data_IF_553256059924
#
_entry.id   IF_553256059924
#
_cell.length_a   1.000
_cell.length_b   1.000
_cell.length_c   1.000
_cell.angle_alpha   90.00
_cell.angle_beta   90.00
_cell.angle_gamma   90.00
#
_symmetry.space_group_name_H-M   'P 1'
#
loop_
_entity.id
_entity.type
_entity.pdbx_description
1 polymer ?
#
# COMPACT_ATOMS: atom_id res chain seq x y z
N UNK A 1 15.40 -28.62 -7.49
CA UNK A 1 16.79 -27.32 -7.53
C UNK A 1 16.19 -26.46 -9.08
N UNK A 2 15.85 -26.83 -9.78
CA UNK A 2 15.31 -26.31 -11.52
C UNK A 2 14.01 -25.46 -11.39
N UNK A 3 13.11 -26.03 -10.36
CA UNK A 3 11.86 -25.71 -10.40
C UNK A 3 11.48 -23.87 -9.68
N UNK A 4 12.14 -24.13 -8.81
CA UNK A 4 12.67 -22.71 -7.79
C UNK A 4 13.06 -21.75 -8.55
N UNK A 5 13.75 -21.38 -9.37
CA UNK A 5 14.72 -20.86 -9.78
C UNK A 5 13.95 -20.41 -10.81
N UNK A 6 13.09 -21.38 -11.77
CA UNK A 6 11.89 -20.54 -12.92
C UNK A 6 10.84 -19.67 -12.10
N UNK A 7 10.62 -20.18 -10.73
CA UNK A 7 9.35 -19.70 -10.46
C UNK A 7 9.86 -18.12 -9.69
N UNK A 8 11.23 -18.07 -9.29
CA UNK A 8 12.09 -17.08 -9.20
C UNK A 8 12.13 -16.00 -10.59
N UNK A 9 12.30 -16.87 -11.12
CA UNK A 9 12.87 -15.66 -13.14
C UNK A 9 11.40 -15.18 -13.26
N UNK A 10 10.38 -16.26 -13.32
CA UNK A 10 9.01 -15.84 -13.68
C UNK A 10 8.22 -14.33 -12.72
N UNK A 11 9.04 -14.70 -11.72
CA UNK A 11 8.34 -13.39 -10.36
C UNK A 11 8.99 -12.33 -11.07
N UNK A 12 10.55 -12.60 -11.30
CA UNK A 12 11.44 -11.04 -11.42
C UNK A 12 10.84 -10.42 -13.38
N UNK A 13 10.67 -11.54 -13.63
CA UNK A 13 10.04 -11.02 -15.26
C UNK A 13 8.36 -10.30 -14.81
N UNK A 14 7.56 -10.81 -14.05
CA UNK A 14 6.25 -10.19 -13.91
C UNK A 14 6.56 -8.77 -13.37
N UNK A 15 7.69 -8.72 -12.40
CA UNK A 15 8.34 -7.57 -11.59
C UNK A 15 8.15 -6.35 -12.77
N UNK A 16 9.54 -7.33 -13.69
CA UNK A 16 10.10 -6.11 -14.99
C UNK A 16 8.87 -5.79 -15.64
N UNK A 17 7.89 -6.55 -16.17
CA UNK A 17 6.78 -5.91 -16.71
C UNK A 17 6.17 -5.17 -16.36
N UNK A 18 6.08 -5.19 -14.90
CA UNK A 18 4.71 -4.15 -14.18
C UNK A 18 5.77 -2.78 -13.88
N UNK A 19 7.30 -2.47 -14.34
CA UNK A 19 7.88 -1.55 -13.73
C UNK A 19 7.75 -0.71 -15.33
N UNK A 20 7.65 -1.59 -16.65
CA UNK A 20 7.49 -0.80 -17.60
C UNK A 20 6.02 -0.22 -18.26
N UNK A 21 5.26 0.00 -17.49
CA UNK A 21 4.23 0.26 -17.20
C UNK A 21 3.53 1.27 -16.72
N UNK A 22 4.55 1.93 -15.54
CA UNK A 22 4.64 3.26 -15.02
C UNK A 22 5.74 3.78 -16.20
N UNK A 23 4.39 4.96 -16.71
CA UNK A 23 4.97 6.30 -17.16
C UNK A 23 6.18 6.96 -16.05
N UNK A 24 6.71 8.16 -16.39
CA UNK A 24 7.91 8.39 -15.25
C UNK A 24 6.64 9.46 -14.59
N UNK A 25 6.42 9.41 -13.53
CA UNK A 25 5.77 10.33 -12.43
C UNK A 25 6.68 11.73 -13.14
N UNK A 26 5.40 12.97 -13.63
CA UNK A 26 5.68 14.04 -14.01
C UNK A 26 6.42 14.68 -13.16
N UNK A 27 7.51 15.53 -13.36
CA UNK A 27 8.72 15.80 -12.39
C UNK A 27 8.00 17.47 -11.93
N UNK A 28 8.49 17.57 -10.58
CA UNK A 28 7.27 18.54 -9.46
C UNK A 28 7.65 20.02 -10.47
N UNK A 29 6.54 20.41 -10.63
CA UNK A 29 6.78 21.81 -11.11
C UNK A 29 7.09 22.61 -9.95
N UNK A 30 8.26 23.58 -10.43
CA UNK A 30 8.77 24.88 -9.35
C UNK A 30 7.39 25.85 -9.41
N UNK A 31 7.23 26.22 -8.46
CA UNK A 31 6.06 27.02 -8.15
C UNK A 31 6.19 28.62 -8.97
N UNK A 32 6.52 28.64 -9.83
CA UNK A 32 6.18 30.43 -10.62
C UNK A 32 5.05 30.35 -11.51
N UNK A 33 3.95 31.05 -11.27
CA UNK A 33 3.18 31.18 -12.56
C UNK A 33 1.89 30.97 -12.51
N UNK A 34 0.94 31.88 -11.98
CA UNK A 34 -0.50 31.93 -11.98
C UNK A 34 -1.57 31.48 -12.90
N UNK A 35 -0.73 31.37 -14.19
CA UNK A 35 -1.61 31.09 -15.96
C UNK A 35 -1.26 29.28 -15.88
N UNK A 36 -1.37 28.30 -15.20
CA UNK A 36 -1.13 27.20 -15.22
C UNK A 36 -2.25 26.29 -14.38
N UNK A 37 -2.95 27.10 -13.41
CA UNK A 37 -4.05 26.28 -12.69
C UNK A 37 -4.81 25.37 -13.54
N UNK A 38 -5.74 26.25 -14.40
CA UNK A 38 -6.28 25.14 -15.32
C UNK A 38 -5.98 23.73 -15.91
N UNK A 39 -4.43 24.00 -16.40
CA UNK A 39 -3.89 22.81 -16.69
C UNK A 39 -3.22 21.99 -15.87
N UNK A 40 -2.90 22.16 -14.35
CA UNK A 40 -2.99 21.61 -13.46
C UNK A 40 -3.98 20.69 -12.66
N UNK A 41 -5.31 21.45 -12.54
CA UNK A 41 -6.19 20.97 -12.15
C UNK A 41 -6.87 19.98 -13.57
N UNK A 42 -6.39 19.80 -14.78
CA UNK A 42 -6.93 18.81 -15.92
C UNK A 42 -5.98 17.80 -15.16
N UNK A 43 -4.68 17.74 -15.23
CA UNK A 43 -3.98 16.93 -15.00
C UNK A 43 -4.38 16.40 -13.81
N UNK A 44 -4.44 16.56 -12.75
CA UNK A 44 -4.52 16.17 -11.52
C UNK A 44 -5.94 15.67 -11.56
N UNK A 45 -7.09 15.69 -11.79
CA UNK A 45 -8.51 15.00 -12.67
C UNK A 45 -8.13 13.61 -13.30
N UNK A 46 -7.27 13.69 -14.45
CA UNK A 46 -7.01 12.83 -15.65
C UNK A 46 -6.43 11.64 -14.53
N UNK A 47 -5.16 11.88 -13.92
CA UNK A 47 -4.71 10.79 -13.02
C UNK A 47 -5.50 10.64 -11.60
N UNK A 48 -6.33 11.35 -11.19
CA UNK A 48 -7.53 10.75 -10.24
C UNK A 48 -8.29 9.63 -10.61
N UNK A 49 -8.83 10.66 -11.80
CA UNK A 49 -9.49 9.15 -12.72
C UNK A 49 -9.88 7.82 -12.68
N UNK A 50 -7.81 7.86 -13.22
CA UNK A 50 -7.35 6.40 -13.70
C UNK A 50 -6.77 5.93 -12.46
N UNK A 51 -6.02 6.57 -11.26
CA UNK A 51 -6.21 5.91 -10.12
C UNK A 51 -7.89 5.27 -9.42
N UNK A 52 -8.33 5.81 -9.52
CA UNK A 52 -9.60 5.58 -9.51
C UNK A 52 -10.41 4.06 -10.32
N UNK A 53 -9.68 3.84 -11.01
CA UNK A 53 -9.80 2.18 -12.03
C UNK A 53 -9.30 1.73 -11.50
N UNK A 54 -7.98 1.87 -10.71
CA UNK A 54 -6.72 0.96 -10.17
C UNK A 54 -7.56 0.25 -8.73
N UNK A 55 -9.03 -0.62 -9.32
CA UNK A 55 -9.65 -0.75 -7.73
C UNK A 55 -9.33 -2.23 -6.94
N UNK A 56 -8.14 -3.28 -7.70
CA UNK A 56 -7.74 -4.08 -7.56
C UNK A 56 -5.78 -3.79 -6.72
N UNK A 57 -5.71 -2.37 -6.96
CA UNK A 57 -4.16 -2.51 -6.49
C UNK A 57 -4.44 -1.79 -4.79
N UNK A 58 -3.65 -2.95 -4.15
CA UNK A 58 -3.42 -2.84 -2.25
C UNK A 58 -3.23 -0.94 -2.30
N UNK A 59 -2.81 -0.49 -3.02
CA UNK A 59 -2.31 0.95 -2.41
C UNK A 59 -3.33 1.76 -2.68
N UNK A 60 -4.15 1.58 -3.77
CA UNK A 60 -5.88 2.45 -3.82
C UNK A 60 -6.40 2.20 -2.61
N UNK A 61 -6.43 1.10 -2.06
CA UNK A 61 -7.46 0.71 -0.85
C UNK A 61 -6.82 1.68 0.30
N UNK A 62 -5.82 1.40 0.55
CA UNK A 62 -5.32 2.27 1.56
C UNK A 62 -5.09 4.10 1.33
N UNK A 63 -5.43 4.58 0.04
CA UNK A 63 -4.93 5.68 -0.52
C UNK A 63 -5.86 6.13 -1.77
N UNK A 64 -7.20 6.54 -1.54
CA UNK A 64 -7.90 6.39 -3.13
C UNK A 64 -7.40 7.73 -3.39
N UNK A 65 -6.63 8.56 -3.20
CA UNK A 65 -6.64 9.88 -3.85
C UNK A 65 -4.84 10.30 -4.46
N UNK A 66 -5.14 10.75 -5.12
CA UNK A 66 -3.67 10.99 -5.58
C UNK A 66 -2.96 12.32 -5.12
N UNK A 67 -3.57 13.11 -3.77
CA UNK A 67 -3.13 14.29 -3.72
C UNK A 67 -2.12 13.49 -2.46
N UNK A 68 -1.33 14.47 -1.56
CA UNK A 68 -0.45 13.68 -1.44
C UNK A 68 -0.74 13.77 0.16
N UNK A 69 -0.04 12.91 0.86
CA UNK A 69 -0.32 12.48 2.25
C UNK A 69 -0.07 13.61 3.55
N UNK A 70 -1.05 13.99 4.07
CA UNK A 70 -0.60 15.16 5.08
C UNK A 70 0.74 14.12 6.16
N UNK A 71 1.77 14.86 5.89
CA UNK A 71 2.98 14.78 6.86
C UNK A 71 2.42 14.42 8.36
N UNK A 72 2.98 13.16 9.05
CA UNK A 72 3.42 13.98 10.50
C UNK A 72 4.17 15.03 11.27
N UNK A 73 4.27 15.75 11.81
CA UNK A 73 4.83 16.44 12.54
C UNK A 73 6.15 15.81 13.00
N UNK A 74 6.27 14.82 13.62
CA UNK A 74 7.56 13.88 13.68
C UNK A 74 7.82 12.59 12.36
N UNK A 75 8.78 13.07 12.14
CA UNK A 75 8.89 12.02 11.06
C UNK A 75 9.19 10.49 11.67
N UNK A 76 9.61 10.03 12.58
CA UNK A 76 9.74 8.73 13.49
C UNK A 76 8.15 7.77 13.26
N UNK A 77 7.08 9.18 13.22
CA UNK A 77 5.65 8.85 13.17
C UNK A 77 5.33 8.25 12.14
N UNK A 78 5.72 9.62 11.29
CA UNK A 78 5.23 9.14 9.97
C UNK A 78 5.90 8.20 9.15
N UNK A 79 7.39 7.68 9.19
CA UNK A 79 7.81 6.68 8.94
C UNK A 79 6.97 4.91 9.50
N UNK A 80 7.13 5.24 10.80
CA UNK A 80 5.67 3.66 11.25
C UNK A 80 4.58 3.89 10.65
N UNK A 81 3.88 4.56 10.58
CA UNK A 81 2.46 4.83 10.28
C UNK A 81 2.58 4.10 8.70
N UNK A 82 2.95 4.82 7.64
CA UNK A 82 3.42 4.73 6.24
C UNK A 82 3.74 3.09 6.46
N UNK A 83 4.99 2.58 7.06
CA UNK A 83 4.88 1.14 6.96
C UNK A 83 3.70 0.31 7.60
N UNK A 84 3.19 0.59 8.43
CA UNK A 84 1.82 -0.09 8.98
C UNK A 84 0.77 -0.21 7.77
N UNK A 85 0.52 1.10 7.07
CA UNK A 85 -0.61 0.97 6.21
C UNK A 85 -0.24 -0.14 5.16
N UNK A 86 1.00 0.12 4.38
CA UNK A 86 1.42 -0.89 3.30
C UNK A 86 1.72 -2.41 3.62
N UNK A 87 1.97 -2.44 5.17
CA UNK A 87 1.72 -3.92 5.58
C UNK A 87 2.97 -4.06 5.98
N UNK A 88 4.43 -3.43 6.06
CA UNK A 88 5.62 -3.96 6.39
C UNK A 88 5.69 -3.79 7.59
N UNK A 89 5.27 -4.96 7.97
CA UNK A 89 5.51 -5.48 9.81
C UNK A 89 6.48 -6.77 9.18
N UNK A 90 7.19 -6.90 10.76
CA UNK A 90 7.90 -7.74 10.84
C UNK A 90 6.48 -9.24 10.68
N UNK A 91 5.54 -9.47 11.79
CA UNK A 91 4.62 -10.41 11.28
C UNK A 91 4.35 -10.51 10.03
N UNK A 92 3.77 -10.03 9.47
CA UNK A 92 3.05 -9.87 7.94
C UNK A 92 4.27 -10.35 6.72
N UNK A 93 5.46 -9.49 7.60
CA UNK A 93 6.83 -9.54 6.04
C UNK A 93 7.53 -10.52 6.21
N UNK A 94 7.83 -11.17 6.97
CA UNK A 94 8.92 -12.21 7.68
C UNK A 94 9.13 -13.42 6.35
N UNK A 95 7.54 -14.07 6.15
CA UNK A 95 7.71 -15.16 5.14
C UNK A 95 8.16 -14.87 4.08
N UNK A 96 7.70 -13.55 3.16
CA UNK A 96 8.25 -13.11 2.20
C UNK A 96 9.88 -13.29 2.12
N UNK A 97 10.43 -12.90 3.40
CA UNK A 97 11.93 -13.15 3.12
C UNK A 97 12.20 -14.13 3.41
N UNK A 98 11.50 -14.85 4.26
CA UNK A 98 12.23 -16.62 4.10
C UNK A 98 12.02 -17.54 2.65
N UNK A 99 10.81 -16.72 1.62
CA UNK A 99 9.99 -17.85 0.99
C UNK A 99 9.30 -18.85 1.58
N UNK A 100 8.54 -18.24 2.79
CA UNK A 100 7.87 -19.45 3.45
C UNK A 100 5.97 -19.32 2.88
N UNK A 101 5.18 -19.57 3.03
CA UNK A 101 4.08 -19.52 2.99
C UNK A 101 3.44 -18.31 3.96
N UNK A 102 2.50 -17.48 3.35
CA UNK A 102 1.76 -16.37 4.09
C UNK A 102 1.20 -17.37 5.51
N UNK A 103 1.20 -16.61 6.95
CA UNK A 103 0.65 -17.37 7.87
C UNK A 103 -0.93 -16.37 7.96
N UNK A 104 -1.75 -17.25 8.08
CA UNK A 104 -3.20 -17.30 8.20
C UNK A 104 -3.80 -17.28 9.81
N UNK A 105 -4.90 -16.13 9.61
CA UNK A 105 -5.87 -16.60 10.98
C UNK A 105 -6.48 -17.96 11.37
N UNK A 106 -6.14 -18.54 11.99
CA UNK A 106 -6.59 -19.59 12.27
C UNK A 106 -8.37 -19.66 12.46
N UNK A 107 -8.92 -18.77 12.66
CA UNK A 107 -10.19 -18.11 12.77
C UNK A 107 -11.13 -17.95 11.50
N UNK A 108 -10.92 -17.13 10.98
CA UNK A 108 -11.01 -15.92 9.54
C UNK A 108 -10.72 -17.02 8.22
N UNK A 109 -9.39 -18.29 8.52
CA UNK A 109 -9.39 -18.33 7.24
C UNK A 109 -8.29 -17.73 6.35
N UNK A 110 -8.20 -16.37 6.26
CA UNK A 110 -7.06 -15.74 5.37
C UNK A 110 -6.15 -15.27 5.99
N UNK A 111 -5.10 -14.82 5.23
CA UNK A 111 -3.04 -14.47 5.10
C UNK A 111 -3.93 -12.93 6.09
N UNK A 112 -2.86 -13.33 6.93
CA UNK A 112 -2.85 -12.09 8.19
C UNK A 112 -2.25 -11.01 7.58
N UNK A 113 -3.25 -9.59 7.22
CA UNK A 113 -2.86 -8.29 7.04
C UNK A 113 -2.75 -7.58 8.37
N UNK A 114 -1.96 -6.18 8.13
CA UNK A 114 -2.16 -5.24 9.19
C UNK A 114 -3.97 -5.02 9.37
N UNK A 115 -4.60 -4.45 8.50
CA UNK A 115 -5.65 -4.31 7.99
C UNK A 115 -6.69 -5.11 8.56
N UNK A 116 -6.41 -6.56 8.44
CA UNK A 116 -6.98 -7.90 9.07
C UNK A 116 -6.78 -7.82 10.40
N UNK A 117 -5.87 -7.54 11.16
CA UNK A 117 -5.66 -7.13 12.80
C UNK A 117 -5.97 -6.47 13.47
N UNK A 118 -5.70 -4.79 12.75
CA UNK A 118 -6.04 -3.33 13.33
C UNK A 118 -7.70 -3.39 13.06
N UNK A 119 -8.54 -3.83 12.22
CA UNK A 119 -9.68 -3.68 11.59
C UNK A 119 -10.68 -4.63 11.13
N UNK A 120 -10.68 -6.07 10.44
CA UNK A 120 -11.42 -6.35 10.27
C UNK A 120 -11.00 -7.52 10.99
N UNK A 121 -10.81 -8.17 11.49
CA UNK A 121 -10.46 -9.66 12.13
C UNK A 121 -11.30 -9.78 13.73
N UNK A 122 -12.52 -11.10 13.94
CA UNK A 122 -12.89 -10.36 15.11
C UNK A 122 -12.37 -11.15 16.69
N UNK A 123 -11.46 -12.30 16.40
CA UNK A 123 -10.52 -12.50 17.53
C UNK A 123 -9.70 -11.28 18.40
N UNK A 124 -8.88 -9.81 16.97
CA UNK A 124 -8.29 -9.16 17.92
C UNK A 124 -9.08 -7.67 18.01
N UNK A 125 -10.65 -7.66 18.62
CA UNK A 125 -11.34 -7.13 18.44
C UNK A 125 -11.15 -6.60 20.34
N UNK A 126 -11.38 -7.34 20.94
CA UNK A 126 -10.82 -7.28 22.27
C UNK A 126 -9.71 -6.35 22.30
N UNK A 127 -8.63 -6.63 21.98
CA UNK A 127 -7.48 -5.85 22.20
C UNK A 127 -7.40 -4.49 21.32
N UNK A 128 -8.34 -4.50 20.30
CA UNK A 128 -8.64 -2.68 19.84
C UNK A 128 -9.40 -2.29 20.62
N UNK A 129 -10.47 -2.24 21.51
CA UNK A 129 -11.06 -2.15 22.72
C UNK A 129 -10.09 -1.47 23.83
N UNK A 130 -9.68 -2.58 23.90
CA UNK A 130 -8.44 -2.43 24.86
C UNK A 130 -7.32 -0.86 24.65
N UNK A 131 -6.75 -1.25 23.92
CA UNK A 131 -5.72 0.08 23.14
C UNK A 131 -6.03 0.82 22.45
N UNK A 132 -7.13 0.81 21.76
CA UNK A 132 -7.71 2.32 21.00
C UNK A 132 -9.00 2.80 21.35
N UNK A 133 -9.69 1.97 22.65
CA UNK A 133 -11.18 2.46 22.64
C UNK A 133 -11.83 2.29 21.59
N UNK A 134 -11.80 1.82 20.50
CA UNK A 134 -12.56 1.69 19.34
C UNK A 134 -13.11 0.19 19.36
N UNK A 135 -14.35 -0.42 19.00
CA UNK A 135 -15.32 -1.39 18.85
C UNK A 135 -14.99 -1.30 17.08
N UNK A 136 -14.70 -2.18 16.07
CA UNK A 136 -15.23 -2.06 14.92
C UNK A 136 -16.46 -3.33 14.81
#
# INVERSE_FOLDING_TARGET
MKEKKKRKLLFQQKQFLRLQSFEPNPPPVTVESRQHVPLLNYIHRVWQETWDQQILNKLHNIHPSTSHWAALPVRRHDVRLTRLRIGHTRFTHRHLLLGENAPECPSCKVPYSVYHILIDCPVFNRHRVTFFHTSV
#
